data_IF_123367564920
#
_entry.id   IF_123367564920
#
_cell.length_a   1.000
_cell.length_b   1.000
_cell.length_c   1.000
_cell.angle_alpha   90.00
_cell.angle_beta   90.00
_cell.angle_gamma   90.00
#
_symmetry.space_group_name_H-M   'P 1'
#
loop_
_entity.id
_entity.type
_entity.pdbx_description
1 polymer ?
#
# COMPACT_ATOMS: atom_id res chain seq x y z
N UNK A 1 -18.70 -7.48 1.96
CA UNK A 1 -17.52 -6.12 2.64
C UNK A 1 -17.80 -5.28 3.38
N UNK A 2 -17.71 -5.64 4.92
CA UNK A 2 -18.03 -4.96 6.42
C UNK A 2 -17.80 -3.29 5.72
N UNK A 3 -18.17 -1.96 5.53
CA UNK A 3 -17.69 -0.77 5.73
C UNK A 3 -16.27 -0.33 7.03
N UNK A 4 -15.50 0.07 6.39
CA UNK A 4 -14.38 0.17 7.27
C UNK A 4 -14.62 1.44 8.37
N UNK A 5 -14.00 0.92 9.67
CA UNK A 5 -14.33 1.80 10.75
C UNK A 5 -13.44 2.68 10.81
N UNK A 6 -13.51 3.73 10.59
CA UNK A 6 -12.32 4.79 10.70
C UNK A 6 -11.63 5.48 11.87
N UNK A 7 -12.83 5.34 12.69
CA UNK A 7 -12.45 5.55 14.38
C UNK A 7 -11.49 4.11 14.80
N UNK A 8 -11.74 3.21 14.31
CA UNK A 8 -10.39 2.49 14.84
C UNK A 8 -10.04 1.39 13.78
N UNK A 9 -8.87 2.40 13.13
CA UNK A 9 -8.84 1.77 11.69
C UNK A 9 -7.36 1.28 11.77
N UNK A 10 -6.55 1.32 12.37
CA UNK A 10 -5.28 0.44 12.79
C UNK A 10 -5.51 0.31 14.14
N UNK A 11 -4.73 -1.09 14.53
CA UNK A 11 -4.04 -1.01 15.67
C UNK A 11 -3.53 -0.78 16.39
N UNK A 12 -3.26 -0.04 17.87
CA UNK A 12 -2.21 0.23 18.21
C UNK A 12 -1.63 -0.71 19.56
N UNK A 13 -1.04 -1.21 19.40
CA UNK A 13 -0.01 -2.56 20.19
C UNK A 13 1.67 -2.35 20.14
N UNK A 14 2.16 -3.30 21.05
CA UNK A 14 3.39 -3.70 21.26
C UNK A 14 4.19 -3.57 20.35
N UNK A 15 3.64 -4.45 18.57
CA UNK A 15 4.22 -4.32 17.52
C UNK A 15 4.56 -3.28 16.73
N UNK A 16 3.64 -2.27 17.09
CA UNK A 16 3.60 -0.93 16.08
C UNK A 16 5.46 -0.49 15.70
N UNK A 17 6.06 -0.15 16.74
CA UNK A 17 7.64 0.25 16.43
C UNK A 17 8.19 -0.55 16.14
N UNK A 18 8.50 -2.13 16.58
CA UNK A 18 8.88 -2.77 15.91
C UNK A 18 8.90 -2.80 14.47
N UNK A 19 7.47 -3.01 14.19
CA UNK A 19 7.18 -3.26 12.82
C UNK A 19 7.95 -1.92 11.72
N UNK A 20 7.43 -0.69 12.56
CA UNK A 20 7.92 0.81 11.87
C UNK A 20 9.33 -0.08 11.69
N UNK A 21 10.56 0.07 12.19
CA UNK A 21 11.70 -0.12 11.93
C UNK A 21 12.36 -1.30 11.29
N UNK A 22 11.52 -1.98 11.12
CA UNK A 22 11.88 -3.42 10.41
C UNK A 22 11.82 -2.54 8.63
N UNK A 23 10.26 -2.09 8.64
CA UNK A 23 10.05 -1.76 7.24
C UNK A 23 10.94 -0.22 6.89
N UNK A 24 11.41 0.18 7.83
CA UNK A 24 12.38 1.40 7.56
C UNK A 24 14.04 0.47 6.78
N UNK A 25 14.41 -0.04 7.71
CA UNK A 25 15.38 -1.33 6.90
C UNK A 25 15.32 -1.77 5.56
N UNK A 26 14.29 -2.29 5.70
CA UNK A 26 13.81 -2.99 4.16
C UNK A 26 13.64 -1.87 2.96
N UNK A 27 13.13 -0.80 3.46
CA UNK A 27 13.18 0.53 2.34
C UNK A 27 13.90 0.92 2.16
N UNK A 28 15.68 0.73 3.19
CA UNK A 28 16.58 1.49 2.85
C UNK A 28 17.44 0.30 1.90
N UNK A 29 17.65 -0.90 2.05
CA UNK A 29 18.01 -2.07 1.77
C UNK A 29 17.62 -2.59 0.56
N UNK A 30 16.31 -2.58 0.21
CA UNK A 30 15.73 -3.59 -0.84
C UNK A 30 14.45 -2.96 -1.30
N UNK A 31 14.57 -1.36 -1.29
CA UNK A 31 13.69 -0.33 -2.09
C UNK A 31 12.39 -1.18 -2.81
N UNK A 32 13.73 -1.91 -4.19
CA UNK A 32 12.93 -2.36 -5.03
C UNK A 32 11.92 -3.77 -5.20
N UNK A 33 12.42 -4.25 -3.55
CA UNK A 33 11.67 -5.41 -3.51
C UNK A 33 10.30 -5.54 -3.10
N UNK A 34 10.01 -3.79 -2.23
CA UNK A 34 8.86 -4.03 -0.93
C UNK A 34 8.25 -2.50 -1.70
N UNK A 35 8.65 -2.10 -2.43
CA UNK A 35 8.21 -0.53 -3.21
C UNK A 35 8.00 -1.22 -4.48
N UNK A 36 6.36 -0.83 -5.69
CA UNK A 36 6.70 -0.87 -6.72
C UNK A 36 4.89 -0.30 -7.22
N UNK A 37 5.42 0.39 -8.12
CA UNK A 37 4.05 1.18 -8.81
C UNK A 37 4.19 1.64 -10.22
N UNK A 38 2.82 1.91 -10.93
CA UNK A 38 2.85 2.08 -12.59
C UNK A 38 2.77 3.44 -12.26
N UNK A 39 3.36 3.75 -13.33
CA UNK A 39 3.57 5.46 -13.67
C UNK A 39 2.60 6.41 -13.79
N UNK A 40 1.51 5.83 -13.48
CA UNK A 40 -0.16 6.71 -13.43
C UNK A 40 -0.27 6.33 -12.10
N UNK A 41 0.15 5.79 -11.01
CA UNK A 41 -0.15 5.56 -9.59
C UNK A 41 -0.27 6.91 -8.45
N UNK A 42 0.22 7.57 -9.04
CA UNK A 42 0.78 9.25 -8.18
C UNK A 42 -0.02 9.79 -7.58
N UNK A 43 -1.05 10.09 -8.20
CA UNK A 43 -2.44 10.68 -7.51
C UNK A 43 -3.39 9.58 -6.94
N UNK A 44 -3.79 8.69 -7.29
CA UNK A 44 -3.97 7.67 -6.43
C UNK A 44 -3.45 7.59 -5.06
N UNK A 45 -2.18 7.19 -5.11
CA UNK A 45 -1.38 7.00 -4.16
C UNK A 45 -0.95 8.42 -3.32
N UNK A 46 -1.07 9.11 -3.61
CA UNK A 46 -1.24 10.24 -3.20
C UNK A 46 -2.54 10.97 -2.08
N UNK A 47 -3.78 10.29 -2.40
CA UNK A 47 -5.25 10.17 -1.34
C UNK A 47 -5.01 9.76 -0.54
N UNK A 48 -4.37 7.89 -1.17
CA UNK A 48 -4.25 7.13 0.05
C UNK A 48 -3.28 7.31 1.18
N UNK A 49 -1.85 7.96 0.50
CA UNK A 49 -1.37 8.46 1.46
C UNK A 49 -1.70 9.51 2.79
N UNK A 50 -2.30 10.49 2.73
CA UNK A 50 -3.09 11.53 3.07
C UNK A 50 -4.24 10.96 3.63
N UNK A 51 -5.00 9.97 3.57
CA UNK A 51 -5.95 9.08 4.30
C UNK A 51 -5.13 8.55 5.94
N UNK A 52 -4.39 8.10 5.42
CA UNK A 52 -3.37 7.33 6.51
C UNK A 52 -2.80 8.03 7.61
N UNK A 53 -1.93 9.01 6.78
CA UNK A 53 -1.27 9.65 7.37
C UNK A 53 -1.91 11.04 8.70
N UNK A 54 -3.51 11.24 7.48
CA UNK A 54 -4.36 12.20 8.63
C UNK A 54 -4.96 11.57 9.72
N UNK A 55 -5.06 10.28 9.85
CA UNK A 55 -5.78 9.21 10.65
C UNK A 55 -4.51 8.99 12.18
N UNK A 56 -2.93 8.91 11.64
CA UNK A 56 -2.36 8.77 12.47
C UNK A 56 -2.08 10.40 13.11
N UNK A 57 -2.35 11.11 13.06
CA UNK A 57 -2.61 12.79 13.20
C UNK A 57 -0.88 13.40 12.75
N UNK A 58 -0.63 13.01 11.05
CA UNK A 58 0.78 13.25 10.52
C UNK A 58 0.15 13.94 9.25
N UNK A 59 0.92 14.45 8.38
CA UNK A 59 1.24 14.85 7.69
C UNK A 59 2.70 14.85 6.67
N UNK A 60 2.80 15.39 5.30
CA UNK A 60 4.01 15.07 4.93
C UNK A 60 3.85 15.93 3.77
N UNK A 61 5.21 16.65 3.29
CA UNK A 61 5.60 17.32 2.12
C UNK A 61 5.76 16.57 0.77
N UNK A 62 6.16 15.33 1.17
CA UNK A 62 6.27 14.25 -0.07
C UNK A 62 4.91 14.56 -0.92
N UNK A 63 5.41 13.65 -2.01
CA UNK A 63 3.75 13.57 -3.01
C UNK A 63 4.09 12.53 -3.54
N UNK A 64 3.08 12.18 -4.09
CA UNK A 64 2.56 10.79 -4.94
C UNK A 64 3.01 9.41 -3.63
N UNK A 65 3.51 8.44 -4.81
CA UNK A 65 4.40 7.02 -4.01
C UNK A 65 5.50 7.46 -2.87
N UNK A 66 5.90 8.66 -3.30
CA UNK A 66 6.87 9.04 -2.12
C UNK A 66 5.96 9.14 -0.53
N UNK A 67 5.09 9.89 -0.65
CA UNK A 67 4.02 10.32 0.40
C UNK A 67 3.48 8.86 0.76
N UNK A 68 2.94 7.70 -0.20
CA UNK A 68 2.76 6.56 0.35
C UNK A 68 3.59 5.74 1.36
N UNK A 69 4.97 5.83 0.80
CA UNK A 69 6.14 5.64 1.65
C UNK A 69 6.25 6.24 3.05
N UNK A 70 5.94 7.54 3.53
CA UNK A 70 5.78 7.64 4.33
C UNK A 70 4.43 7.45 5.60
N UNK A 71 3.71 7.36 4.75
CA UNK A 71 1.98 6.69 5.29
C UNK A 71 2.49 5.66 5.41
N UNK A 72 3.24 4.75 4.79
CA UNK A 72 3.42 3.23 5.18
C UNK A 72 4.65 3.08 6.38
N UNK A 73 5.16 4.31 6.55
CA UNK A 73 6.10 4.49 7.88
C UNK A 73 5.86 4.97 9.16
N UNK A 74 4.16 5.34 8.55
CA UNK A 74 3.29 5.76 9.79
C UNK A 74 2.73 4.81 10.54
N UNK A 75 1.91 3.59 9.89
CA UNK A 75 1.43 2.75 10.26
C UNK A 75 2.14 1.08 10.17
N UNK A 76 1.59 0.34 10.92
CA UNK A 76 2.41 -1.32 11.27
C UNK A 76 2.46 -2.03 9.58
N UNK A 77 0.36 -1.81 9.20
CA UNK A 77 0.09 -2.34 7.91
C UNK A 77 1.22 -2.18 6.83
N UNK A 78 0.75 -3.15 5.85
CA UNK A 78 1.71 -2.90 4.98
C UNK A 78 0.47 -2.23 3.97
N UNK A 79 0.53 -1.39 2.68
CA UNK A 79 -0.11 -0.42 1.99
C UNK A 79 -0.44 -0.99 0.26
N UNK A 80 -1.27 -1.15 0.25
CA UNK A 80 -2.10 -1.30 -1.36
C UNK A 80 -2.80 -0.43 -1.72
N UNK A 81 -2.41 0.00 -3.03
CA UNK A 81 -3.74 1.36 -3.56
C UNK A 81 -3.92 0.41 -4.97
N UNK A 82 -5.43 0.48 -5.44
CA UNK A 82 -6.09 0.23 -6.28
C UNK A 82 -6.76 1.29 -6.86
N UNK A 83 -6.84 1.39 -8.02
CA UNK A 83 -7.07 2.64 -8.74
C UNK A 83 -8.96 2.00 -9.30
N UNK A 84 -9.63 2.61 -9.09
CA UNK A 84 -11.13 2.97 -9.92
C UNK A 84 -10.98 2.65 -11.23
N UNK A 85 -11.26 2.33 -11.95
CA UNK A 85 -11.18 2.67 -13.96
C UNK A 85 -12.63 2.01 -14.20
N UNK A 86 -13.41 3.26 -14.79
CA UNK A 86 -14.35 2.83 -15.42
C UNK A 86 -13.68 2.00 -16.82
N UNK A 87 -14.75 1.36 -17.21
CA UNK A 87 -14.48 0.11 -18.67
C UNK A 87 -16.07 0.30 -18.94
N UNK A 88 -16.11 -0.23 -20.69
CA UNK A 88 -16.81 -0.45 -21.01
C UNK A 88 -18.05 -1.65 -20.43
N UNK A 89 -16.67 -2.76 -19.96
CA UNK A 89 -17.21 -4.41 -18.80
C UNK A 89 -17.66 -4.08 -17.72
N UNK A 90 -17.46 -2.31 -17.41
CA UNK A 90 -17.52 -2.21 -15.98
C UNK A 90 -16.36 -1.92 -15.02
N UNK A 91 -16.39 -1.54 -13.78
CA UNK A 91 -15.60 -1.22 -12.81
C UNK A 91 -14.05 -2.24 -13.01
N UNK A 92 -13.49 -1.96 -13.02
CA UNK A 92 -11.45 -2.71 -12.48
C UNK A 92 -10.84 -1.61 -11.73
N UNK A 93 -10.73 -2.26 -10.87
CA UNK A 93 -9.81 -2.12 -9.63
C UNK A 93 -8.19 -2.91 -9.96
N UNK A 94 -7.59 -2.51 -10.61
CA UNK A 94 -6.26 -2.41 -10.69
C UNK A 94 -4.98 -2.20 -9.61
N UNK A 95 -4.03 -3.45 -8.71
CA UNK A 95 -3.31 -2.95 -7.93
C UNK A 95 -2.39 -1.59 -8.65
N UNK A 96 -1.98 -0.65 -8.19
CA UNK A 96 -1.28 0.20 -9.07
C UNK A 96 -0.45 0.84 -8.26
N UNK A 97 -0.31 0.84 -6.89
CA UNK A 97 1.16 0.95 -6.26
C UNK A 97 0.79 0.40 -4.78
N UNK A 98 2.23 0.01 -4.55
CA UNK A 98 2.20 -0.66 -3.14
C UNK A 98 3.31 -0.38 -2.22
N UNK A 99 3.67 -0.50 -1.06
CA UNK A 99 4.69 -0.54 -0.11
C UNK A 99 4.44 -1.72 0.84
N UNK A 100 5.06 -2.93 0.42
CA UNK A 100 4.63 -4.35 0.94
C UNK A 100 5.99 -4.50 1.66
N UNK A 101 5.85 -4.75 2.79
CA UNK A 101 7.31 -5.56 3.77
C UNK A 101 7.24 -6.73 4.04
N UNK A 102 5.89 -7.37 4.30
CA UNK A 102 6.03 -8.41 5.41
C UNK A 102 5.16 -9.70 4.13
N UNK A 103 5.10 -9.75 2.56
CA UNK A 103 3.96 -10.21 1.62
C UNK A 103 4.46 -11.47 1.92
N UNK A 104 3.45 -12.65 2.00
CA UNK A 104 3.12 -13.92 2.18
C UNK A 104 3.39 -15.04 1.34
N UNK A 105 4.66 -15.09 0.84
CA UNK A 105 4.89 -16.06 -0.51
C UNK A 105 4.35 -15.51 -2.07
N UNK A 106 4.76 -14.11 -2.14
CA UNK A 106 4.50 -13.58 -3.50
C UNK A 106 4.97 -12.61 -3.21
N UNK A 107 5.66 -11.74 -4.29
CA UNK A 107 6.34 -10.69 -4.91
C UNK A 107 5.45 -9.15 -5.77
N UNK A 108 6.00 -8.06 -4.78
CA UNK A 108 4.92 -7.09 -5.46
C UNK A 108 5.01 -6.71 -6.68
N UNK A 109 6.52 -6.97 -7.43
CA UNK A 109 5.93 -6.73 -8.96
C UNK A 109 5.74 -7.43 -9.79
N UNK A 110 5.36 -8.92 -8.85
CA UNK A 110 4.77 -9.75 -9.83
C UNK A 110 3.46 -9.37 -10.27
N UNK A 111 2.58 -8.90 -8.88
CA UNK A 111 1.58 -7.96 -8.82
C UNK A 111 0.85 -6.77 -9.04
N UNK A 112 1.78 -5.90 -9.30
CA UNK A 112 1.43 -4.43 -9.55
C UNK A 112 0.87 -4.82 -11.37
N UNK A 113 -0.48 -3.97 -11.34
CA UNK A 113 -1.45 -4.10 -12.66
C UNK A 113 -2.35 -4.80 -12.65
N UNK A 114 -2.20 -6.16 -12.06
CA UNK A 114 -3.25 -7.26 -12.03
C UNK A 114 -4.49 -6.62 -11.48
N UNK A 115 -5.49 -6.89 -12.00
CA UNK A 115 -6.99 -6.58 -11.16
C UNK A 115 -7.31 -7.51 -10.21
N UNK A 116 -8.41 -6.91 -9.49
CA UNK A 116 -8.21 -7.83 -8.40
C UNK A 116 -8.97 -9.74 -8.19
N UNK A 117 -9.00 -10.09 -9.62
CA UNK A 117 -9.73 -11.53 -9.22
C UNK A 117 -7.82 -12.23 -9.47
N UNK A 118 -6.81 -11.38 -10.74
CA UNK A 118 -5.76 -11.67 -11.11
C UNK A 118 -4.90 -11.87 -9.91
N UNK A 119 -4.89 -10.78 -9.24
CA UNK A 119 -4.16 -10.41 -8.16
C UNK A 119 -4.09 -11.33 -6.93
N UNK A 120 -5.05 -12.30 -6.54
CA UNK A 120 -5.41 -13.09 -6.10
C UNK A 120 -5.38 -14.53 -6.25
N UNK A 121 -4.61 -15.18 -7.41
CA UNK A 121 -4.08 -16.20 -8.02
C UNK A 121 -3.60 -16.78 -7.41
N UNK A 122 -3.14 -17.84 -6.83
CA UNK A 122 -2.18 -18.59 -6.40
C UNK A 122 -1.16 -18.00 -7.10
N UNK A 123 0.06 -18.37 -6.03
CA UNK A 123 1.12 -18.29 -6.49
C UNK A 123 2.09 -19.48 -6.62
N UNK A 124 2.63 -19.47 -7.74
CA UNK A 124 3.54 -21.53 -7.80
C UNK A 124 4.70 -21.48 -6.96
N UNK A 125 4.36 -22.76 -6.46
CA UNK A 125 5.26 -23.34 -5.35
C UNK A 125 6.88 -23.11 -5.82
#
# INVERSE_FOLDING_TARGET
MKPLDLANWFVYDGEWEPTIAMKRELLAQRRESVLAFRDDAHDVAQEAAELVLAWVGKSTERRGVDALVDAALAVPDDLTVLRSIDTPDGEQLPFVAGVVCSPSRWRLTEKIGLDMLAVHKPVAL
#
